data_IF_822070866619
#
_entry.id   IF_822070866619
#
_cell.length_a   1.000
_cell.length_b   1.000
_cell.length_c   1.000
_cell.angle_alpha   90.00
_cell.angle_beta   90.00
_cell.angle_gamma   90.00
#
_symmetry.space_group_name_H-M   'P 1'
#
loop_
_entity.id
_entity.type
_entity.pdbx_description
1 polymer ?
2 non-polymer ?
3 non-polymer ?
#
# COMPACT_ATOMS: atom_id res chain seq x y z
N UNK A 1 23.44 0.88 -15.03
CA UNK A 1 22.56 -0.26 -14.79
C UNK A 1 22.93 -1.11 -13.55
N UNK A 2 22.24 -0.84 -12.43
CA UNK A 2 22.36 -1.69 -11.24
C UNK A 2 21.39 -2.88 -11.41
N UNK A 3 21.90 -4.07 -11.09
CA UNK A 3 21.22 -5.35 -11.30
C UNK A 3 20.29 -5.75 -10.16
N UNK A 4 20.44 -5.05 -9.05
CA UNK A 4 19.68 -5.30 -7.84
C UNK A 4 19.41 -3.99 -7.10
N UNK A 5 18.20 -3.82 -6.55
CA UNK A 5 17.83 -2.61 -5.81
C UNK A 5 18.60 -2.48 -4.49
N UNK A 6 18.70 -1.24 -3.97
CA UNK A 6 19.40 -0.98 -2.70
C UNK A 6 18.85 -1.86 -1.57
N UNK A 7 19.71 -2.22 -0.60
CA UNK A 7 19.34 -3.10 0.52
C UNK A 7 18.13 -2.61 1.34
N UNK A 8 17.32 -3.58 1.77
CA UNK A 8 16.15 -3.35 2.58
C UNK A 8 15.62 -4.69 3.07
N UNK A 9 14.93 -4.72 4.20
CA UNK A 9 14.43 -5.98 4.71
C UNK A 9 12.99 -6.22 4.30
N UNK A 10 12.78 -7.28 3.52
CA UNK A 10 11.46 -7.64 3.05
C UNK A 10 10.64 -8.23 4.20
N UNK A 11 9.69 -7.45 4.70
CA UNK A 11 8.84 -7.87 5.81
C UNK A 11 7.42 -8.15 5.34
N UNK A 12 6.58 -8.64 6.26
CA UNK A 12 5.19 -8.96 5.94
C UNK A 12 4.22 -8.07 6.73
N UNK A 13 4.76 -7.10 7.47
CA UNK A 13 3.93 -6.23 8.29
C UNK A 13 4.71 -4.99 8.74
N UNK A 14 4.01 -3.88 8.96
CA UNK A 14 4.63 -2.64 9.41
C UNK A 14 5.33 -2.82 10.75
N UNK A 15 6.51 -2.22 10.90
CA UNK A 15 7.27 -2.33 12.13
C UNK A 15 7.49 -0.96 12.75
N UNK A 16 7.04 -0.76 14.00
CA UNK A 16 7.18 0.51 14.71
C UNK A 16 8.61 0.86 15.12
N UNK A 17 8.91 2.15 15.10
CA UNK A 17 10.21 2.67 15.49
C UNK A 17 10.04 3.85 16.43
N UNK A 18 10.84 3.86 17.49
CA UNK A 18 10.90 4.97 18.43
C UNK A 18 9.61 5.27 19.18
N UNK A 19 9.21 6.53 19.21
CA UNK A 19 8.07 6.87 20.04
C UNK A 19 6.73 6.96 19.29
N UNK A 20 6.61 6.23 18.17
CA UNK A 20 5.39 6.23 17.36
C UNK A 20 4.28 5.47 18.09
N UNK A 21 3.02 5.89 17.87
CA UNK A 21 1.88 5.23 18.51
C UNK A 21 1.34 4.06 17.70
N UNK A 22 1.11 2.95 18.39
CA UNK A 22 0.57 1.71 17.81
C UNK A 22 -0.78 1.41 18.49
N UNK A 23 -1.74 0.90 17.72
CA UNK A 23 -3.06 0.55 18.23
C UNK A 23 -3.35 -0.90 17.89
N UNK A 24 -4.06 -1.58 18.78
CA UNK A 24 -4.44 -2.97 18.59
C UNK A 24 -5.88 -3.15 19.08
N UNK A 25 -6.53 -4.21 18.61
CA UNK A 25 -7.88 -4.55 19.07
C UNK A 25 -7.94 -6.02 19.38
N UNK A 26 -8.60 -6.34 20.46
CA UNK A 26 -8.91 -7.71 20.84
C UNK A 26 -10.08 -8.11 19.92
N UNK A 27 -10.13 -9.40 19.57
CA UNK A 27 -11.18 -10.02 18.76
C UNK A 27 -12.58 -9.42 19.06
N UNK A 28 -12.87 -9.14 20.35
CA UNK A 28 -14.16 -8.58 20.80
C UNK A 28 -14.48 -7.17 20.26
N UNK A 29 -13.44 -6.35 19.99
CA UNK A 29 -13.61 -4.96 19.51
C UNK A 29 -13.80 -4.85 17.97
N UNK A 30 -13.53 -5.91 17.22
CA UNK A 30 -13.60 -5.85 15.74
C UNK A 30 -15.06 -5.92 15.23
N UNK A 31 -15.49 -5.01 14.31
CA UNK A 31 -16.88 -5.01 13.81
C UNK A 31 -17.26 -6.33 13.14
N UNK A 32 -18.56 -6.63 13.19
CA UNK A 32 -19.15 -7.87 12.67
C UNK A 32 -20.20 -7.51 11.63
N UNK A 33 -20.05 -8.01 10.42
CA UNK A 33 -21.00 -7.76 9.33
C UNK A 33 -22.24 -8.67 9.50
N UNK A 34 -23.21 -8.59 8.55
CA UNK A 34 -24.40 -9.45 8.56
C UNK A 34 -24.46 -10.38 7.31
N UNK A 35 -23.26 -10.75 6.79
CA UNK A 35 -23.11 -11.75 5.69
C UNK A 35 -23.30 -13.15 6.26
N UNK A 36 -23.84 -14.08 5.47
CA UNK A 36 -23.99 -15.48 5.88
C UNK A 36 -22.89 -16.31 5.19
N UNK A 37 -22.48 -17.51 5.70
CA UNK A 37 -21.45 -18.29 5.00
C UNK A 37 -21.98 -18.96 3.74
N UNK A 38 -23.33 -18.97 3.61
CA UNK A 38 -24.05 -19.55 2.45
C UNK A 38 -24.30 -18.52 1.32
N UNK A 39 -23.71 -17.31 1.45
CA UNK A 39 -23.85 -16.21 0.45
C UNK A 39 -23.02 -16.52 -0.80
N UNK A 40 -23.42 -15.92 -1.96
CA UNK A 40 -22.73 -16.13 -3.25
C UNK A 40 -21.22 -15.89 -3.11
N UNK A 41 -20.85 -14.71 -2.64
CA UNK A 41 -19.44 -14.41 -2.39
C UNK A 41 -19.39 -13.61 -1.08
N UNK A 42 -19.39 -14.34 0.08
CA UNK A 42 -19.54 -13.70 1.39
C UNK A 42 -18.40 -12.77 1.72
N UNK A 43 -18.75 -11.52 2.05
CA UNK A 43 -17.79 -10.43 2.33
C UNK A 43 -16.90 -10.13 1.11
N UNK A 44 -17.33 -10.63 -0.06
CA UNK A 44 -16.63 -10.44 -1.33
C UNK A 44 -16.72 -9.03 -1.88
N UNK A 45 -15.96 -8.77 -2.95
CA UNK A 45 -15.89 -7.46 -3.58
C UNK A 45 -17.24 -6.97 -4.12
N UNK A 46 -18.06 -7.88 -4.66
CA UNK A 46 -19.36 -7.52 -5.23
C UNK A 46 -20.49 -7.70 -4.19
N UNK A 47 -20.13 -8.03 -2.95
CA UNK A 47 -21.12 -8.28 -1.87
C UNK A 47 -21.59 -6.99 -1.18
N UNK A 48 -22.69 -7.13 -0.40
CA UNK A 48 -23.26 -6.02 0.36
C UNK A 48 -22.71 -6.02 1.82
N UNK A 49 -21.44 -6.44 1.99
CA UNK A 49 -20.77 -6.53 3.29
C UNK A 49 -20.64 -5.16 3.99
N UNK A 50 -21.21 -5.09 5.20
CA UNK A 50 -21.19 -3.89 6.06
C UNK A 50 -19.76 -3.46 6.36
N UNK A 51 -18.91 -4.45 6.68
CA UNK A 51 -17.49 -4.22 6.97
C UNK A 51 -16.74 -3.75 5.73
N UNK A 52 -17.01 -4.38 4.57
CA UNK A 52 -16.33 -4.02 3.34
C UNK A 52 -16.64 -2.58 2.91
N UNK A 53 -17.93 -2.24 2.93
CA UNK A 53 -18.44 -0.90 2.57
C UNK A 53 -17.79 0.22 3.37
N UNK A 54 -17.54 -0.04 4.65
CA UNK A 54 -16.96 0.96 5.56
C UNK A 54 -15.44 0.85 5.65
N UNK A 55 -14.83 -0.01 4.81
CA UNK A 55 -13.37 -0.22 4.75
C UNK A 55 -12.79 -0.80 6.05
N UNK A 56 -13.54 -1.74 6.62
CA UNK A 56 -13.12 -2.51 7.79
C UNK A 56 -12.87 -3.93 7.32
N UNK A 57 -11.75 -4.50 7.73
CA UNK A 57 -11.42 -5.90 7.41
C UNK A 57 -12.10 -6.83 8.45
N UNK A 58 -12.75 -7.92 7.98
CA UNK A 58 -13.37 -8.89 8.91
C UNK A 58 -12.27 -9.66 9.63
N UNK A 59 -12.53 -10.09 10.87
CA UNK A 59 -11.59 -10.93 11.60
C UNK A 59 -12.05 -12.40 11.43
N UNK A 60 -11.13 -13.39 11.30
CA UNK A 60 -11.54 -14.82 11.12
C UNK A 60 -12.48 -15.38 12.23
N UNK A 61 -12.18 -15.08 13.51
CA UNK A 61 -13.00 -15.51 14.68
C UNK A 61 -14.31 -14.74 14.83
N UNK A 62 -14.40 -13.52 14.28
CA UNK A 62 -15.60 -12.69 14.44
C UNK A 62 -16.61 -12.85 13.29
N UNK A 63 -16.13 -13.01 12.05
CA UNK A 63 -17.04 -13.03 10.91
C UNK A 63 -18.07 -14.17 10.91
N UNK A 64 -19.36 -13.84 10.68
CA UNK A 64 -20.41 -14.86 10.59
C UNK A 64 -20.27 -15.77 9.35
N UNK A 65 -19.48 -15.34 8.34
CA UNK A 65 -19.22 -16.16 7.12
C UNK A 65 -18.12 -17.21 7.39
N UNK A 66 -17.52 -17.12 8.58
CA UNK A 66 -16.45 -18.01 9.03
C UNK A 66 -15.20 -17.93 8.19
N UNK A 67 -14.88 -19.06 7.55
CA UNK A 67 -13.68 -19.20 6.71
C UNK A 67 -13.98 -18.85 5.25
N UNK A 68 -15.27 -18.73 4.92
CA UNK A 68 -15.70 -18.37 3.55
C UNK A 68 -15.77 -16.84 3.38
N UNK A 69 -15.28 -16.12 4.39
CA UNK A 69 -15.17 -14.66 4.36
C UNK A 69 -14.12 -14.25 3.32
N UNK A 70 -14.53 -13.40 2.37
CA UNK A 70 -13.64 -12.91 1.32
C UNK A 70 -13.19 -11.47 1.60
N UNK A 71 -13.22 -11.07 2.88
CA UNK A 71 -12.81 -9.72 3.29
C UNK A 71 -11.68 -9.82 4.33
N UNK A 72 -10.56 -10.44 3.91
CA UNK A 72 -9.38 -10.71 4.76
C UNK A 72 -8.07 -10.53 3.96
N UNK A 73 -8.13 -9.62 3.00
CA UNK A 73 -7.06 -9.34 2.06
C UNK A 73 -5.75 -8.89 2.72
N UNK A 74 -5.81 -7.92 3.62
CA UNK A 74 -4.63 -7.40 4.31
C UNK A 74 -3.94 -8.48 5.18
N UNK A 75 -4.71 -9.15 6.07
CA UNK A 75 -4.19 -10.18 6.98
C UNK A 75 -3.59 -11.38 6.22
N UNK A 76 -4.30 -11.87 5.18
CA UNK A 76 -3.83 -13.02 4.39
C UNK A 76 -2.78 -12.61 3.34
N UNK A 77 -2.57 -11.28 3.16
CA UNK A 77 -1.56 -10.73 2.23
C UNK A 77 -1.87 -11.32 0.82
N UNK A 78 -3.12 -11.07 0.37
CA UNK A 78 -3.69 -11.62 -0.86
C UNK A 78 -3.42 -10.73 -2.07
N UNK A 79 -2.15 -10.62 -2.41
CA UNK A 79 -1.68 -9.74 -3.48
C UNK A 79 -1.58 -10.45 -4.82
N UNK A 80 -2.04 -9.79 -5.92
CA UNK A 80 -1.75 -10.31 -7.25
C UNK A 80 -0.24 -10.48 -7.37
N UNK A 81 0.20 -11.58 -7.99
CA UNK A 81 1.62 -11.82 -8.22
C UNK A 81 2.18 -10.67 -9.06
N UNK A 82 3.34 -10.17 -8.65
CA UNK A 82 4.01 -9.05 -9.33
C UNK A 82 5.47 -9.39 -9.64
N UNK A 83 6.12 -8.54 -10.44
CA UNK A 83 7.53 -8.69 -10.74
C UNK A 83 8.21 -7.31 -10.76
N UNK A 84 9.38 -7.22 -10.13
CA UNK A 84 10.19 -6.00 -10.12
C UNK A 84 10.86 -5.92 -11.48
N UNK A 85 10.74 -4.75 -12.11
CA UNK A 85 11.32 -4.49 -13.43
C UNK A 85 12.25 -3.27 -13.37
N UNK A 86 13.02 -3.06 -14.42
CA UNK A 86 13.93 -1.93 -14.47
C UNK A 86 13.61 -1.03 -15.67
N UNK A 87 13.37 0.24 -15.38
CA UNK A 87 13.05 1.21 -16.44
C UNK A 87 14.25 2.13 -16.68
N UNK A 88 14.09 3.07 -17.61
CA UNK A 88 15.16 4.02 -17.95
C UNK A 88 15.46 5.01 -16.83
N UNK A 89 14.72 6.12 -16.81
CA UNK A 89 14.94 7.14 -15.81
C UNK A 89 14.09 6.98 -14.56
N UNK A 90 13.35 5.89 -14.46
CA UNK A 90 12.50 5.67 -13.29
C UNK A 90 13.12 4.63 -12.37
N UNK A 91 14.01 3.83 -12.91
CA UNK A 91 14.69 2.82 -12.12
C UNK A 91 13.86 1.57 -11.93
N UNK A 92 13.88 1.04 -10.72
CA UNK A 92 13.13 -0.15 -10.40
C UNK A 92 11.64 0.16 -10.28
N UNK A 93 10.82 -0.77 -10.73
CA UNK A 93 9.38 -0.60 -10.67
C UNK A 93 8.67 -1.91 -10.41
N UNK A 94 7.35 -1.90 -10.42
CA UNK A 94 6.59 -3.12 -10.19
C UNK A 94 5.53 -3.32 -11.28
N UNK A 95 5.46 -4.53 -11.87
CA UNK A 95 4.40 -4.90 -12.84
C UNK A 95 3.68 -6.15 -12.31
N UNK A 96 2.43 -6.43 -12.69
CA UNK A 96 1.80 -7.68 -12.22
C UNK A 96 1.83 -8.78 -13.28
N UNK A 97 1.69 -10.04 -12.80
CA UNK A 97 1.76 -11.27 -13.61
C UNK A 97 0.38 -11.73 -14.10
N UNK A 98 -0.67 -11.16 -13.53
CA UNK A 98 -2.04 -11.40 -13.99
C UNK A 98 -2.80 -10.09 -14.16
N UNK A 99 -3.89 -10.13 -14.94
CA UNK A 99 -4.80 -8.99 -15.10
C UNK A 99 -5.44 -8.68 -13.75
N UNK A 100 -5.56 -7.40 -13.45
CA UNK A 100 -6.17 -6.93 -12.21
C UNK A 100 -7.42 -6.11 -12.61
N UNK A 101 -8.56 -6.35 -11.94
CA UNK A 101 -9.83 -5.64 -12.22
C UNK A 101 -9.94 -4.37 -11.37
N UNK A 102 -10.66 -3.35 -11.88
CA UNK A 102 -10.92 -2.10 -11.15
C UNK A 102 -11.44 -2.36 -9.73
N UNK A 103 -10.85 -1.64 -8.76
CA UNK A 103 -11.25 -1.74 -7.36
C UNK A 103 -10.54 -2.84 -6.56
N UNK A 104 -9.86 -3.75 -7.25
CA UNK A 104 -9.16 -4.89 -6.66
C UNK A 104 -7.92 -4.51 -5.82
N UNK A 105 -7.81 -5.15 -4.63
CA UNK A 105 -6.61 -5.11 -3.75
C UNK A 105 -5.38 -5.55 -4.51
N UNK A 106 -4.38 -4.69 -4.54
CA UNK A 106 -3.12 -4.94 -5.23
C UNK A 106 -1.99 -5.26 -4.24
N UNK A 107 -1.91 -4.52 -3.13
CA UNK A 107 -0.82 -4.69 -2.16
C UNK A 107 -1.06 -3.83 -0.92
N UNK A 108 -0.29 -4.08 0.14
CA UNK A 108 -0.33 -3.21 1.32
C UNK A 108 0.97 -2.44 1.40
N UNK A 109 0.90 -1.13 1.57
CA UNK A 109 2.10 -0.32 1.76
C UNK A 109 2.56 -0.54 3.20
N UNK A 110 3.66 -1.27 3.32
CA UNK A 110 4.22 -1.70 4.59
C UNK A 110 5.62 -1.07 4.78
N UNK A 111 6.12 -0.98 6.02
CA UNK A 111 7.41 -0.32 6.25
C UNK A 111 7.68 -0.09 7.72
N UNK A 112 8.67 0.76 8.01
CA UNK A 112 9.00 1.11 9.38
C UNK A 112 8.08 2.27 9.82
N UNK A 113 7.34 2.07 10.91
CA UNK A 113 6.38 3.06 11.38
C UNK A 113 7.07 4.12 12.21
N UNK A 114 6.99 5.37 11.80
CA UNK A 114 7.71 6.44 12.49
C UNK A 114 6.81 7.64 12.77
N UNK A 115 7.18 8.47 13.76
CA UNK A 115 6.38 9.66 14.02
C UNK A 115 6.92 10.81 13.16
N UNK A 116 6.27 11.97 13.20
CA UNK A 116 6.61 13.11 12.33
C UNK A 116 8.00 13.69 12.60
N UNK A 117 8.34 13.90 13.87
CA UNK A 117 9.68 14.37 14.25
C UNK A 117 10.75 13.49 13.59
N UNK A 118 10.62 12.15 13.73
CA UNK A 118 11.57 11.17 13.17
C UNK A 118 11.64 11.25 11.62
N UNK A 119 10.47 11.36 10.97
CA UNK A 119 10.38 11.48 9.51
C UNK A 119 11.12 12.72 9.01
N UNK A 120 10.86 13.86 9.64
CA UNK A 120 11.47 15.14 9.29
C UNK A 120 12.99 15.07 9.45
N UNK A 121 13.47 14.42 10.54
CA UNK A 121 14.91 14.20 10.75
C UNK A 121 15.51 13.36 9.61
N UNK A 122 14.83 12.25 9.22
CA UNK A 122 15.32 11.39 8.12
C UNK A 122 15.40 12.16 6.79
N UNK A 123 14.33 12.91 6.44
CA UNK A 123 14.30 13.73 5.20
C UNK A 123 15.44 14.77 5.19
N UNK A 124 15.64 15.48 6.33
CA UNK A 124 16.70 16.50 6.48
C UNK A 124 18.08 15.88 6.28
N UNK A 125 18.29 14.71 6.90
CA UNK A 125 19.53 13.96 6.74
C UNK A 125 19.70 13.52 5.28
N UNK A 126 18.64 13.00 4.65
CA UNK A 126 18.68 12.55 3.25
C UNK A 126 19.05 13.71 2.30
N UNK A 127 18.38 14.85 2.45
CA UNK A 127 18.61 16.05 1.62
C UNK A 127 20.05 16.58 1.74
N UNK A 128 20.63 16.45 2.93
CA UNK A 128 22.00 16.90 3.16
C UNK A 128 23.03 15.94 2.57
N UNK A 129 22.77 14.64 2.71
CA UNK A 129 23.68 13.62 2.20
C UNK A 129 23.32 13.21 0.77
N UNK A 130 22.34 13.92 0.20
CA UNK A 130 21.88 13.68 -1.18
C UNK A 130 21.37 12.25 -1.39
N UNK A 131 20.53 11.76 -0.49
CA UNK A 131 19.99 10.41 -0.62
C UNK A 131 18.52 10.45 -1.04
N UNK A 132 18.21 9.71 -2.11
CA UNK A 132 16.85 9.62 -2.64
C UNK A 132 15.96 8.73 -1.78
N UNK A 133 15.88 9.02 -0.49
CA UNK A 133 15.08 8.23 0.43
C UNK A 133 13.69 8.84 0.63
N UNK A 134 12.76 8.52 -0.27
CA UNK A 134 11.39 9.03 -0.17
C UNK A 134 10.40 7.88 -0.06
N UNK A 135 10.75 6.89 0.74
CA UNK A 135 9.89 5.74 0.97
C UNK A 135 8.95 6.02 2.14
N UNK A 136 8.70 7.31 2.36
CA UNK A 136 7.84 7.77 3.45
C UNK A 136 6.43 8.04 2.96
N UNK A 137 5.45 7.44 3.63
CA UNK A 137 4.05 7.65 3.28
C UNK A 137 3.25 7.89 4.57
N UNK A 138 2.57 9.03 4.67
CA UNK A 138 1.78 9.40 5.84
C UNK A 138 0.53 8.54 6.04
N UNK A 139 0.35 8.02 7.27
CA UNK A 139 -0.88 7.30 7.66
C UNK A 139 -1.86 8.38 8.14
N UNK A 140 -1.42 9.17 9.15
CA UNK A 140 -2.17 10.30 9.73
C UNK A 140 -1.13 11.24 10.35
N UNK A 141 -1.51 12.34 11.02
CA UNK A 141 -0.48 13.19 11.65
C UNK A 141 0.31 12.35 12.68
N UNK A 142 1.62 12.48 12.66
CA UNK A 142 2.51 11.79 13.62
C UNK A 142 2.60 10.24 13.45
N UNK A 143 2.10 9.70 12.33
CA UNK A 143 2.36 8.28 11.96
C UNK A 143 2.69 8.19 10.47
N UNK A 144 3.98 7.94 10.17
CA UNK A 144 4.48 7.83 8.80
C UNK A 144 5.13 6.45 8.54
N UNK A 145 4.77 5.80 7.43
CA UNK A 145 5.39 4.50 7.08
C UNK A 145 6.65 4.75 6.29
N UNK A 146 7.82 4.34 6.81
CA UNK A 146 9.06 4.47 6.05
C UNK A 146 9.47 3.08 5.55
N UNK A 147 9.17 2.82 4.27
CA UNK A 147 9.45 1.54 3.60
C UNK A 147 10.89 1.47 3.04
N UNK A 148 11.73 2.45 3.41
CA UNK A 148 13.13 2.50 3.02
C UNK A 148 13.97 1.36 3.60
N UNK A 149 14.13 1.28 4.93
CA UNK A 149 14.91 0.20 5.56
C UNK A 149 14.23 -1.17 5.45
N UNK A 150 12.91 -1.17 5.54
CA UNK A 150 12.15 -2.42 5.54
C UNK A 150 10.78 -2.16 4.92
N UNK A 151 10.26 -3.13 4.19
CA UNK A 151 8.98 -2.99 3.55
C UNK A 151 8.65 -4.23 2.76
N UNK A 152 7.68 -4.16 1.88
CA UNK A 152 7.42 -5.27 1.00
C UNK A 152 7.56 -4.80 -0.46
N UNK A 153 6.94 -5.47 -1.43
CA UNK A 153 7.10 -5.11 -2.86
C UNK A 153 6.47 -3.75 -3.22
N UNK A 154 5.54 -3.26 -2.41
CA UNK A 154 4.88 -1.98 -2.68
C UNK A 154 5.88 -0.83 -2.82
N UNK A 155 7.05 -0.97 -2.19
CA UNK A 155 8.08 0.07 -2.23
C UNK A 155 8.69 0.21 -3.64
N UNK A 156 8.37 -0.73 -4.53
CA UNK A 156 8.91 -0.68 -5.88
C UNK A 156 7.95 0.03 -6.82
N UNK A 157 6.76 0.37 -6.33
CA UNK A 157 5.77 1.07 -7.14
C UNK A 157 6.22 2.51 -7.36
N UNK A 158 6.14 2.96 -8.61
CA UNK A 158 6.55 4.30 -8.99
C UNK A 158 5.38 5.29 -8.99
N UNK A 159 5.69 6.58 -9.03
CA UNK A 159 4.65 7.61 -9.07
C UNK A 159 4.23 7.89 -10.49
N UNK A 160 2.94 8.09 -10.69
CA UNK A 160 2.40 8.38 -11.99
C UNK A 160 1.33 9.45 -11.89
N UNK A 161 1.43 10.47 -12.77
CA UNK A 161 0.45 11.54 -12.80
C UNK A 161 -0.88 10.98 -13.30
N UNK A 162 -0.80 9.80 -13.90
CA UNK A 162 -2.01 9.11 -14.34
C UNK A 162 -1.91 7.70 -13.79
N UNK A 163 -2.15 7.53 -12.48
CA UNK A 163 -1.94 6.26 -11.84
C UNK A 163 -3.05 5.23 -12.07
N UNK A 164 -2.70 3.95 -11.93
CA UNK A 164 -3.67 2.88 -12.09
C UNK A 164 -4.08 2.29 -10.72
N UNK A 165 -3.40 2.78 -9.65
CA UNK A 165 -3.64 2.37 -8.26
C UNK A 165 -3.76 3.60 -7.35
N UNK A 166 -4.40 3.43 -6.21
CA UNK A 166 -4.55 4.49 -5.22
C UNK A 166 -4.45 3.91 -3.83
N UNK A 167 -4.00 4.72 -2.88
CA UNK A 167 -3.95 4.26 -1.50
C UNK A 167 -5.30 4.52 -0.80
N UNK A 168 -5.77 3.54 -0.02
CA UNK A 168 -6.97 3.70 0.81
C UNK A 168 -6.67 3.17 2.21
N UNK A 169 -7.02 3.97 3.22
CA UNK A 169 -6.76 3.67 4.63
C UNK A 169 -7.89 2.80 5.21
N UNK A 170 -7.54 1.57 5.60
CA UNK A 170 -8.50 0.60 6.16
C UNK A 170 -8.23 0.37 7.65
N UNK A 171 -9.27 -0.04 8.39
CA UNK A 171 -9.08 -0.43 9.80
C UNK A 171 -8.97 -1.96 9.87
N UNK A 172 -7.81 -2.43 10.33
CA UNK A 172 -7.51 -3.86 10.43
C UNK A 172 -6.94 -4.13 11.82
N UNK A 173 -7.62 -5.00 12.57
CA UNK A 173 -7.26 -5.42 13.93
C UNK A 173 -6.93 -4.25 14.86
N UNK A 174 -7.81 -3.26 14.88
CA UNK A 174 -7.65 -2.12 15.77
C UNK A 174 -6.76 -1.01 15.27
N UNK A 175 -6.13 -1.11 14.10
CA UNK A 175 -5.27 0.00 13.66
C UNK A 175 -5.42 0.32 12.15
N UNK A 176 -4.98 1.53 11.76
CA UNK A 176 -5.01 1.96 10.35
C UNK A 176 -3.90 1.28 9.54
N UNK A 177 -4.29 0.79 8.37
CA UNK A 177 -3.39 0.11 7.39
C UNK A 177 -3.61 0.72 6.02
N UNK A 178 -2.53 0.91 5.26
CA UNK A 178 -2.59 1.54 3.93
C UNK A 178 -2.59 0.50 2.81
N UNK A 179 -3.74 0.37 2.15
CA UNK A 179 -3.85 -0.54 1.02
C UNK A 179 -3.69 0.17 -0.30
N UNK A 180 -3.16 -0.57 -1.27
CA UNK A 180 -3.08 -0.12 -2.65
C UNK A 180 -4.18 -0.90 -3.39
N UNK A 181 -5.05 -0.14 -4.08
CA UNK A 181 -6.20 -0.69 -4.82
C UNK A 181 -6.21 -0.15 -6.25
N UNK A 182 -6.63 -0.97 -7.20
CA UNK A 182 -6.71 -0.53 -8.59
C UNK A 182 -7.85 0.49 -8.84
N UNK A 183 -7.54 1.55 -9.59
CA UNK A 183 -8.54 2.57 -9.96
C UNK A 183 -9.15 2.28 -11.35
N UNK A 184 -8.59 1.30 -12.05
CA UNK A 184 -9.07 0.86 -13.37
C UNK A 184 -8.66 -0.59 -13.56
N UNK A 185 -9.11 -1.22 -14.67
CA UNK A 185 -8.66 -2.57 -15.01
C UNK A 185 -7.19 -2.47 -15.41
N UNK A 186 -6.35 -3.39 -14.91
CA UNK A 186 -4.91 -3.37 -15.23
C UNK A 186 -4.51 -4.67 -15.91
N UNK A 187 -4.11 -4.62 -17.20
CA UNK A 187 -3.68 -5.83 -17.90
C UNK A 187 -2.35 -6.33 -17.33
N UNK A 188 -2.16 -7.66 -17.27
CA UNK A 188 -0.90 -8.23 -16.78
C UNK A 188 0.29 -7.60 -17.52
N UNK A 189 1.40 -7.33 -16.81
CA UNK A 189 2.60 -6.78 -17.42
C UNK A 189 2.66 -5.27 -17.45
N UNK A 190 1.63 -4.63 -16.93
CA UNK A 190 1.57 -3.17 -16.87
C UNK A 190 2.13 -2.69 -15.53
N UNK A 191 2.93 -1.63 -15.56
CA UNK A 191 3.56 -1.10 -14.34
C UNK A 191 2.53 -0.52 -13.36
N UNK A 192 2.57 -1.00 -12.13
CA UNK A 192 1.66 -0.53 -11.08
C UNK A 192 2.19 0.78 -10.49
N UNK A 193 1.37 1.82 -10.51
CA UNK A 193 1.77 3.13 -10.02
C UNK A 193 0.68 3.80 -9.19
N UNK A 194 1.10 4.71 -8.30
CA UNK A 194 0.16 5.46 -7.47
C UNK A 194 0.61 6.92 -7.36
N UNK A 195 -0.29 7.80 -6.91
CA UNK A 195 0.01 9.23 -6.77
C UNK A 195 0.59 9.53 -5.39
N UNK A 196 1.84 10.00 -5.37
CA UNK A 196 2.56 10.29 -4.13
C UNK A 196 2.35 11.74 -3.67
N UNK A 197 1.23 12.01 -3.00
CA UNK A 197 0.95 13.39 -2.53
C UNK A 197 0.82 13.46 -1.05
N UNK A 198 1.61 12.66 -0.36
CA UNK A 198 1.57 12.57 1.12
C UNK A 198 2.78 13.18 1.83
N UNK A 199 3.56 14.00 1.13
CA UNK A 199 4.76 14.58 1.77
C UNK A 199 5.00 16.05 1.35
N UNK A 200 6.25 16.51 1.50
CA UNK A 200 6.61 17.88 1.12
C UNK A 200 7.21 17.90 -0.28
N UNK A 201 7.29 19.10 -0.87
CA UNK A 201 7.84 19.26 -2.22
C UNK A 201 9.37 19.27 -2.23
N UNK A 202 9.98 18.29 -1.55
CA UNK A 202 11.43 18.22 -1.51
C UNK A 202 12.01 17.63 -2.77
N UNK A 203 11.74 18.26 -3.91
CA UNK A 203 12.23 17.79 -5.20
C UNK A 203 13.45 18.59 -5.64
N UNK A 204 14.62 18.30 -5.05
CA UNK A 204 15.85 19.01 -5.39
C UNK A 204 16.38 18.56 -6.76
N UNK A 205 16.79 17.29 -6.84
CA UNK A 205 17.33 16.72 -8.07
C UNK A 205 16.31 15.78 -8.72
N UNK A 206 15.19 15.58 -8.04
CA UNK A 206 14.15 14.71 -8.57
C UNK A 206 13.18 15.48 -9.47
N UNK A 207 12.68 14.80 -10.50
CA UNK A 207 11.75 15.39 -11.45
C UNK A 207 10.72 14.34 -11.87
N UNK A 208 9.53 14.79 -12.22
CA UNK A 208 8.47 13.87 -12.61
C UNK A 208 8.74 13.18 -13.93
N UNK A 209 9.10 11.90 -13.86
CA UNK A 209 9.39 11.12 -15.05
C UNK A 209 8.32 10.07 -15.31
N UNK A 210 7.06 10.42 -15.03
CA UNK A 210 5.94 9.50 -15.21
C UNK A 210 5.59 9.32 -16.68
N UNK A 211 5.78 10.37 -17.47
CA UNK A 211 5.48 10.30 -18.88
C UNK A 211 4.02 10.59 -19.27
N UNK A 212 3.09 10.71 -18.29
CA UNK A 212 1.65 11.00 -18.55
C UNK A 212 1.46 12.29 -19.35
N UNK A 213 0.40 12.38 -20.15
CA UNK A 213 0.12 13.60 -20.92
C UNK A 213 -0.20 14.80 -20.00
N UNK A 214 -0.74 14.57 -18.81
CA UNK A 214 -1.06 15.66 -17.88
C UNK A 214 0.07 15.90 -16.85
N UNK A 215 1.31 15.46 -17.13
CA UNK A 215 2.42 15.62 -16.17
C UNK A 215 2.71 17.09 -15.78
N UNK A 216 2.58 17.39 -14.49
CA UNK A 216 2.84 18.74 -13.98
C UNK A 216 4.35 19.03 -13.82
N UNK A 217 5.18 17.98 -13.76
CA UNK A 217 6.65 18.13 -13.76
C UNK A 217 7.38 17.82 -12.45
N UNK A 218 6.64 17.71 -11.36
CA UNK A 218 7.24 17.41 -10.07
C UNK A 218 6.55 16.23 -9.40
N UNK A 219 7.03 15.84 -8.22
CA UNK A 219 6.47 14.71 -7.50
C UNK A 219 5.66 15.16 -6.29
N UNK A 220 6.06 16.28 -5.68
CA UNK A 220 5.34 16.79 -4.52
C UNK A 220 4.09 17.54 -4.91
#
# INVERSE_FOLDING_TARGET
SERKPPPYKHIKVNKPYGKVQIYTADISEIPKCNCKPTDENPCGFDSECLNRMLMFECHPQVCPAGEFCQNQCFTKRQYPETKIIKTDGKGWGLVAKRDIRKGEFVNEYVGELIDEEECMARIKHAHENDITHFYMLTIDKDRIIDAGPKGNYSRFMNHSCQPNCETLKWTVNGDTRVGLFAVCDIPAGTELTFNYNLDCLGNEKTVCRCGASNCSGFLG
#
